data_IF_413365503285
#
_entry.id   IF_413365503285
#
_cell.length_a   1.000
_cell.length_b   1.000
_cell.length_c   1.000
_cell.angle_alpha   90.00
_cell.angle_beta   90.00
_cell.angle_gamma   90.00
#
_symmetry.space_group_name_H-M   'P 1'
#
loop_
_entity.id
_entity.type
_entity.pdbx_description
1 polymer ?
#
# COMPACT_ATOMS: atom_id res chain seq x y z
N UNK A 1 2.00 9.57 -21.95
CA UNK A 1 2.64 8.60 -21.74
C UNK A 1 1.90 8.14 -20.43
N UNK A 2 1.12 6.58 -20.15
CA UNK A 2 0.41 6.76 -19.19
C UNK A 2 1.10 5.79 -17.94
N UNK A 3 1.22 6.00 -16.90
CA UNK A 3 1.69 5.23 -15.74
C UNK A 3 0.84 4.11 -15.21
N UNK A 4 1.36 2.75 -15.36
CA UNK A 4 0.24 2.14 -15.31
C UNK A 4 1.08 1.29 -13.95
N UNK A 5 2.03 1.12 -13.62
CA UNK A 5 3.39 0.76 -12.04
C UNK A 5 3.97 1.01 -12.07
N UNK A 6 4.18 1.51 -10.29
CA UNK A 6 4.75 2.48 -9.85
C UNK A 6 6.06 1.47 -9.40
N UNK A 7 7.11 1.33 -9.05
CA UNK A 7 7.99 0.87 -8.08
C UNK A 7 8.24 1.81 -6.96
N UNK A 8 8.47 1.12 -5.76
CA UNK A 8 8.83 1.79 -4.26
C UNK A 8 9.41 0.85 -4.01
N UNK A 9 11.28 2.06 -3.48
CA UNK A 9 12.14 1.19 -3.28
C UNK A 9 12.34 1.60 -1.53
N UNK A 10 12.28 0.99 -0.25
CA UNK A 10 12.39 0.96 0.50
C UNK A 10 10.61 0.89 0.95
N UNK A 11 10.62 0.19 2.30
CA UNK A 11 9.22 -0.69 3.39
C UNK A 11 9.21 0.25 4.26
N UNK A 12 9.81 1.37 4.80
CA UNK A 12 10.08 2.03 5.47
C UNK A 12 8.67 2.87 5.78
N UNK A 13 8.68 3.70 6.86
CA UNK A 13 7.28 4.84 7.44
C UNK A 13 6.82 5.57 5.52
N UNK A 14 7.99 6.26 5.38
CA UNK A 14 7.74 7.25 4.03
C UNK A 14 7.57 6.13 2.46
N UNK A 15 7.97 4.94 2.46
CA UNK A 15 8.38 4.23 1.64
C UNK A 15 6.70 3.25 1.33
N UNK A 16 5.90 2.84 2.91
CA UNK A 16 4.90 2.84 3.13
C UNK A 16 3.40 3.34 2.36
N UNK A 17 3.94 4.84 2.99
CA UNK A 17 2.55 6.01 2.55
C UNK A 17 3.06 6.01 1.03
N UNK A 18 3.43 6.34 0.53
CA UNK A 18 3.81 6.49 -0.88
C UNK A 18 3.13 5.04 -1.62
N UNK A 19 3.58 3.70 -0.86
CA UNK A 19 2.64 2.30 -1.66
C UNK A 19 1.10 2.31 -1.47
N UNK A 20 1.09 3.21 -0.10
CA UNK A 20 -1.01 2.99 0.32
C UNK A 20 -1.44 3.81 -0.61
N UNK A 21 -0.75 5.20 -1.11
CA UNK A 21 -0.87 6.37 -2.25
C UNK A 21 -1.14 6.58 -3.11
N UNK A 22 -0.48 5.13 -4.26
CA UNK A 22 0.04 5.26 -4.87
C UNK A 22 -0.88 3.92 -5.39
N UNK A 23 -1.66 2.87 -4.59
CA UNK A 23 -2.25 2.04 -4.71
C UNK A 23 -3.84 2.65 -4.66
N UNK A 24 -3.77 3.42 -3.87
CA UNK A 24 -5.39 4.14 -3.13
C UNK A 24 -5.59 5.09 -4.66
N UNK A 25 -4.64 5.60 -4.82
CA UNK A 25 -4.99 6.32 -6.72
C UNK A 25 -5.22 5.12 -7.78
N UNK A 26 -5.33 3.90 -7.52
CA UNK A 26 -5.69 3.21 -8.71
C UNK A 26 -4.44 2.11 -9.32
N UNK A 27 -3.17 2.79 -9.40
CA UNK A 27 -1.82 2.15 -9.87
C UNK A 27 -1.34 1.21 -8.90
N UNK A 28 -1.06 0.04 -9.87
CA UNK A 28 0.08 -1.08 -9.31
C UNK A 28 1.00 -0.58 -8.72
N UNK A 29 1.42 -1.41 -7.28
CA UNK A 29 2.59 -0.69 -6.73
C UNK A 29 3.63 -1.72 -6.77
N UNK A 30 4.89 -1.86 -6.79
CA UNK A 30 5.97 -2.91 -6.26
C UNK A 30 6.68 -2.42 -5.54
N UNK A 31 6.76 -2.42 -4.17
CA UNK A 31 7.22 -2.41 -2.91
C UNK A 31 8.51 -3.44 -2.72
N UNK A 32 9.96 -2.62 -2.97
CA UNK A 32 11.17 -3.86 -2.76
C UNK A 32 12.02 -2.66 -1.38
N UNK A 33 12.25 -4.05 -0.84
CA UNK A 33 13.17 -3.72 0.22
C UNK A 33 14.90 -4.65 0.36
N UNK A 34 15.69 -4.57 1.16
CA UNK A 34 16.44 -5.17 0.96
C UNK A 34 16.54 -6.76 1.98
N UNK A 35 15.51 -6.85 2.70
CA UNK A 35 15.07 -7.96 3.12
C UNK A 35 13.55 -7.90 3.44
N UNK A 36 12.76 -9.27 2.96
CA UNK A 36 11.57 -9.25 3.03
C UNK A 36 10.65 -8.89 4.36
N UNK A 37 11.48 -8.69 5.40
CA UNK A 37 10.62 -8.80 6.79
C UNK A 37 10.76 -6.66 7.04
N UNK A 38 11.21 -5.96 5.66
CA UNK A 38 10.91 -4.81 5.62
C UNK A 38 9.67 -4.71 5.27
N UNK A 39 9.62 -5.02 3.90
CA UNK A 39 8.34 -5.13 2.88
C UNK A 39 7.39 -6.21 4.00
N UNK A 40 7.12 -6.57 4.56
CA UNK A 40 6.06 -7.76 5.31
C UNK A 40 5.70 -6.03 6.58
N UNK A 41 6.42 -5.52 7.27
CA UNK A 41 6.18 -4.74 8.14
C UNK A 41 5.44 -3.56 7.76
N UNK A 42 5.55 -3.18 6.38
CA UNK A 42 5.25 -1.91 5.70
C UNK A 42 3.96 -2.48 5.31
N UNK A 43 3.38 -3.95 4.51
CA UNK A 43 2.19 -3.97 4.22
C UNK A 43 1.31 -4.36 5.28
N UNK A 44 1.87 -4.57 6.50
CA UNK A 44 1.12 -4.78 7.77
C UNK A 44 0.76 -3.42 8.12
N UNK A 45 1.79 -2.23 8.24
CA UNK A 45 1.31 -1.00 8.47
C UNK A 45 0.24 -0.34 7.74
N UNK A 46 0.17 -0.52 6.03
CA UNK A 46 -0.59 -0.17 5.61
C UNK A 46 -2.25 -0.99 5.75
N UNK A 47 -2.13 -2.17 5.79
CA UNK A 47 -3.52 -2.83 6.08
C UNK A 47 -4.17 -2.06 7.38
N UNK A 48 -3.16 -1.98 8.80
CA UNK A 48 -3.62 -1.08 9.92
C UNK A 48 -4.11 0.04 9.50
N UNK A 49 -3.68 0.59 8.53
CA UNK A 49 -4.35 2.12 8.45
C UNK A 49 -5.46 1.74 7.82
N UNK A 50 -5.52 0.92 7.11
CA UNK A 50 -6.82 1.06 5.91
C UNK A 50 -7.96 0.44 7.11
N UNK A 51 -7.99 -0.68 7.94
CA UNK A 51 -8.71 -1.04 8.59
C UNK A 51 -9.19 0.39 9.36
N UNK A 52 -8.64 1.28 10.41
CA UNK A 52 -8.69 1.97 10.44
C UNK A 52 -9.47 3.15 10.43
N UNK A 53 -9.37 3.02 9.01
CA UNK A 53 -10.31 4.12 8.11
C UNK A 53 -11.59 3.42 7.70
N UNK A 54 -11.51 2.03 7.97
CA UNK A 54 -12.89 1.22 7.52
C UNK A 54 -13.58 1.32 8.99
N UNK A 55 -13.28 1.29 10.12
CA UNK A 55 -13.91 1.55 11.53
C UNK A 55 -14.28 3.29 11.46
N UNK A 56 -13.32 3.96 10.84
CA UNK A 56 -13.92 5.38 10.43
C UNK A 56 -15.16 5.87 9.38
N UNK A 57 -15.20 4.58 8.68
CA UNK A 57 -16.44 4.94 7.66
C UNK A 57 -15.63 5.84 6.41
N UNK A 58 -14.13 5.31 6.21
CA UNK A 58 -13.48 6.58 5.04
C UNK A 58 -13.58 6.03 3.60
N UNK A 59 -13.13 4.60 4.42
CA UNK A 59 -13.20 3.55 2.76
C UNK A 59 -13.97 2.09 3.51
N UNK A 60 -14.52 1.47 2.32
CA UNK A 60 -15.04 0.07 2.36
C UNK A 60 -14.13 -1.07 2.13
N UNK A 61 -14.59 -1.85 2.73
CA UNK A 61 -14.04 -3.17 3.31
C UNK A 61 -13.80 -3.86 1.74
N UNK A 62 -14.39 -3.41 0.44
CA UNK A 62 -13.91 -4.16 -0.62
C UNK A 62 -12.69 -3.08 -1.13
N UNK A 63 -12.89 -1.73 -0.95
CA UNK A 63 -11.82 -1.09 -1.44
C UNK A 63 -10.39 -0.58 -0.54
N UNK A 64 -10.60 -1.50 0.45
CA UNK A 64 -9.29 -2.03 1.41
C UNK A 64 -8.71 -3.01 1.24
N UNK A 65 -9.50 -4.50 0.46
CA UNK A 65 -9.07 -5.33 -0.33
C UNK A 65 -8.67 -5.13 -1.45
N UNK A 66 -9.16 -3.87 -2.66
CA UNK A 66 -8.59 -3.67 -3.42
C UNK A 66 -7.24 -3.16 -3.58
N UNK A 67 -7.08 -1.90 -2.71
CA UNK A 67 -5.89 -0.99 -2.22
C UNK A 67 -4.60 -2.32 -2.04
N UNK A 68 -5.32 -3.09 -1.25
CA UNK A 68 -4.01 -3.74 -0.99
C UNK A 68 -3.26 -4.67 -1.86
N UNK A 69 -4.21 -5.51 -2.80
CA UNK A 69 -4.19 -6.44 -3.88
C UNK A 69 -4.01 -5.84 -5.00
N UNK A 70 -3.36 -4.23 -5.20
CA UNK A 70 -2.61 -3.30 -5.75
C UNK A 70 -1.23 -3.43 -5.22
N UNK A 71 -0.47 -4.14 -4.45
CA UNK A 71 0.83 -3.70 -3.94
C UNK A 71 1.18 -5.13 -3.65
N UNK A 72 2.38 -5.49 -4.60
CA UNK A 72 2.87 -6.52 -4.65
C UNK A 72 4.81 -6.12 -3.87
#
# INVERSE_FOLDING_TARGET
MEIKTIGVVGAGAMGSGIAQVAATAGYNVIMRDIEDRFVEKGMNGIEKFLAKGVQRGKVTEDQKKEILGRIK
#
